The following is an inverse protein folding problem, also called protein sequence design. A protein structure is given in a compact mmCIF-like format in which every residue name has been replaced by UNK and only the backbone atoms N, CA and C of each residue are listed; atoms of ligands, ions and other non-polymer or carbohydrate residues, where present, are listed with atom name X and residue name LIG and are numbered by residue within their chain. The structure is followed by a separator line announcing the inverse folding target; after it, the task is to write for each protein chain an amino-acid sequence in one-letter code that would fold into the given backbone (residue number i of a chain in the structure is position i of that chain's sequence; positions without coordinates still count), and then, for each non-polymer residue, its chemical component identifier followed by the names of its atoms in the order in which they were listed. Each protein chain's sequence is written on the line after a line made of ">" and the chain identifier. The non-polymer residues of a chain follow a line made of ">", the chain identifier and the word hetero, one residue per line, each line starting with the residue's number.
data_IF_393302057364
#
_entry.id   IF_393302057364
#
_cell.length_a   1.000
_cell.length_b   1.000
_cell.length_c   1.000
_cell.angle_alpha   90.00
_cell.angle_beta   90.00
_cell.angle_gamma   90.00
#
_symmetry.space_group_name_H-M   'P 1'
#
loop_
_entity.id
_entity.type
_entity.pdbx_description
1 polymer ?
#
# COMPACT_ATOMS: atom_id res chain seq x y z
N UNK A 1 -12.16 -6.99 9.42
CA UNK A 1 -11.04 -7.31 9.76
C UNK A 1 -9.96 -6.20 10.41
N UNK A 2 -9.21 -5.89 11.49
CA UNK A 2 -9.24 -4.53 11.91
C UNK A 2 -7.45 -4.32 11.82
N UNK A 3 -6.77 -3.37 11.04
CA UNK A 3 -5.50 -3.54 10.80
C UNK A 3 -5.11 -3.07 12.06
N UNK A 4 -3.42 -3.65 12.46
CA UNK A 4 -2.85 -3.71 13.42
C UNK A 4 -2.67 -2.11 14.05
N UNK A 5 -2.64 -1.13 13.26
CA UNK A 5 -2.53 0.36 14.00
C UNK A 5 -0.59 0.50 13.74
N UNK A 6 0.29 -0.20 13.34
CA UNK A 6 1.72 -0.03 13.87
C UNK A 6 2.42 1.06 13.17
N UNK A 7 1.83 1.27 11.97
CA UNK A 7 3.19 1.98 10.91
C UNK A 7 2.38 3.59 10.99
N UNK A 8 1.74 4.32 11.49
CA UNK A 8 1.09 5.67 11.84
C UNK A 8 1.73 6.21 12.83
N UNK A 9 2.76 5.49 13.92
CA UNK A 9 3.47 6.21 14.77
C UNK A 9 5.35 6.10 14.01
N UNK A 10 5.66 5.78 12.70
CA UNK A 10 6.91 6.05 12.60
C UNK A 10 7.15 7.29 11.85
N UNK A 11 8.55 7.94 11.67
CA UNK A 11 9.01 9.25 11.52
C UNK A 11 8.37 8.68 9.71
N UNK A 12 8.06 9.85 9.14
CA UNK A 12 8.15 10.29 7.71
C UNK A 12 7.04 9.40 7.13
N UNK A 13 5.94 8.51 7.71
CA UNK A 13 4.56 8.18 7.71
C UNK A 13 3.74 9.28 6.91
N UNK A 14 3.14 9.14 5.49
CA UNK A 14 2.28 9.97 5.36
C UNK A 14 1.09 9.41 5.25
N UNK A 15 0.54 8.15 4.72
CA UNK A 15 -0.62 7.37 4.50
C UNK A 15 -0.69 6.13 4.00
N UNK A 16 -1.02 4.99 4.53
CA UNK A 16 -1.57 3.67 3.94
C UNK A 16 -3.30 3.91 3.48
N UNK A 17 -2.81 2.96 2.42
CA UNK A 17 -4.41 3.06 1.83
C UNK A 17 -4.51 1.08 1.50
N UNK A 18 -5.37 0.25 1.20
CA UNK A 18 -5.58 -0.44 0.88
C UNK A 18 -6.36 -0.74 -0.17
N UNK A 19 -6.12 -0.75 -1.40
CA UNK A 19 -6.58 -0.65 -3.09
C UNK A 19 -7.32 -1.74 -2.97
N UNK A 20 -8.41 -2.41 -3.23
CA UNK A 20 -9.35 -3.43 -3.77
C UNK A 20 -9.41 -3.20 -5.36
N UNK A 21 -8.92 -4.42 -6.43
CA UNK A 21 -9.66 -3.71 -7.50
C UNK A 21 -10.51 -3.71 -8.10
N UNK A 22 -11.42 -2.67 -8.70
CA UNK A 22 -12.42 -2.33 -9.47
C UNK A 22 -11.97 -2.67 -10.77
N UNK A 23 -13.59 -2.57 -11.37
CA UNK A 23 -13.71 -2.34 -12.76
C UNK A 23 -14.72 -1.17 -13.19
N UNK A 24 -14.28 -0.74 -14.09
CA UNK A 24 -15.71 0.16 -14.73
C UNK A 24 -16.23 0.49 -16.09
N UNK A 25 -17.28 0.29 -16.72
CA UNK A 25 -17.16 0.48 -17.84
C UNK A 25 -16.91 1.82 -18.35
N UNK A 26 -16.05 2.13 -19.41
CA UNK A 26 -15.97 3.28 -19.88
C UNK A 26 -16.05 3.68 -21.52
N UNK A 27 -16.21 4.07 -22.09
CA UNK A 27 -16.14 3.79 -24.09
C UNK A 27 -16.48 2.73 -24.77
N UNK A 28 -17.81 2.34 -24.23
CA UNK A 28 -18.18 0.70 -24.12
C UNK A 28 -17.28 -0.07 -23.88
N UNK A 29 -16.41 -0.54 -23.37
CA UNK A 29 -15.01 -1.58 -22.85
C UNK A 29 -15.11 -1.43 -21.34
N UNK A 30 -14.77 -2.90 -20.87
CA UNK A 30 -14.19 -3.42 -19.62
C UNK A 30 -12.79 -2.43 -19.17
N UNK A 31 -12.50 -1.79 -18.17
CA UNK A 31 -11.39 -1.13 -18.17
C UNK A 31 -11.25 -0.94 -16.69
N UNK A 32 -10.22 -0.57 -16.05
CA UNK A 32 -9.62 -0.80 -14.40
C UNK A 32 -9.21 -1.98 -13.59
N UNK A 33 -9.31 -2.64 -13.89
CA UNK A 33 -9.06 -4.65 -13.59
C UNK A 33 -7.43 -4.66 -13.42
N UNK A 34 -6.99 -4.71 -11.93
CA UNK A 34 -5.76 -5.84 -11.76
C UNK A 34 -5.97 -6.81 -11.20
N UNK A 35 -4.94 -7.99 -11.34
CA UNK A 35 -5.06 -9.39 -10.49
C UNK A 35 -4.79 -9.26 -9.14
N UNK A 36 -4.39 -8.26 -8.41
CA UNK A 36 -3.75 -7.75 -7.00
C UNK A 36 -4.79 -6.46 -6.54
N UNK A 37 -4.76 -7.47 -5.10
CA UNK A 37 -5.26 -5.62 -3.99
C UNK A 37 -3.32 -4.94 -4.18
N UNK A 38 -3.93 -3.77 -3.62
CA UNK A 38 -2.50 -2.85 -3.63
C UNK A 38 -2.24 -2.54 -2.23
N UNK A 39 -1.36 -2.50 -1.50
CA UNK A 39 -1.04 -1.94 0.22
C UNK A 39 -0.20 -0.99 -0.25
N UNK A 40 -0.59 0.21 -0.67
CA UNK A 40 0.05 1.69 -0.77
C UNK A 40 0.56 2.35 0.17
N UNK A 41 1.74 3.19 0.75
CA UNK A 41 2.04 3.78 1.42
C UNK A 41 2.91 4.53 0.84
N UNK A 42 2.10 6.01 1.42
CA UNK A 42 3.03 7.34 1.55
C UNK A 42 4.46 7.79 2.58
N UNK A 43 4.99 8.08 1.97
CA UNK A 43 6.22 8.68 2.84
C UNK A 43 7.09 9.70 2.37
N UNK A 44 7.31 10.44 3.26
CA UNK A 44 8.09 11.84 3.02
C UNK A 44 9.78 11.48 2.57
N UNK A 45 10.31 10.34 2.80
CA UNK A 45 11.43 9.79 2.10
C UNK A 45 11.84 8.52 2.59
N UNK A 46 12.47 8.09 1.73
CA UNK A 46 13.09 6.72 1.16
C UNK A 46 13.39 6.24 2.56
N UNK A 47 14.36 7.11 3.14
CA UNK A 47 15.09 6.17 3.98
C UNK A 47 14.09 5.73 5.57
N UNK A 48 13.25 6.62 6.00
CA UNK A 48 11.70 6.46 6.83
C UNK A 48 11.24 5.33 6.52
N UNK A 49 10.90 5.25 5.27
CA UNK A 49 9.98 3.27 4.87
C UNK A 49 11.48 2.65 4.88
N UNK A 50 12.71 2.45 4.73
CA UNK A 50 13.24 1.60 5.19
C UNK A 50 13.79 1.66 6.28
N UNK A 51 14.02 2.27 7.28
CA UNK A 51 13.85 2.63 8.92
C UNK A 51 12.57 1.33 9.69
N UNK A 52 11.34 1.97 8.99
CA UNK A 52 10.24 1.40 9.46
C UNK A 52 10.73 -0.26 9.03
N UNK A 53 11.27 -0.42 8.23
CA UNK A 53 11.00 -2.19 7.53
C UNK A 53 12.06 -3.04 7.89
N UNK A 54 12.43 -2.36 9.11
CA UNK A 54 13.65 -2.82 9.89
C UNK A 54 13.20 -2.37 10.86
N UNK A 55 12.11 -2.31 11.89
CA UNK A 55 11.34 -2.03 12.78
C UNK A 55 10.66 -3.48 13.44
N UNK A 56 10.77 -3.30 14.85
CA UNK A 56 9.96 -4.66 15.84
C UNK A 56 8.53 -4.38 15.14
N UNK A 57 8.17 -3.41 14.74
CA UNK A 57 6.33 -3.53 14.28
C UNK A 57 6.69 -3.97 13.25
N UNK A 58 7.41 -3.67 12.29
CA UNK A 58 6.99 -4.37 10.75
C UNK A 58 6.86 -5.89 10.96
N UNK A 59 7.99 -6.51 11.81
CA UNK A 59 7.99 -7.64 12.09
C UNK A 59 7.11 -8.52 12.71
N UNK A 60 6.00 -7.72 13.34
CA UNK A 60 5.11 -7.76 14.02
C UNK A 60 3.94 -8.31 13.33
N UNK A 61 3.47 -7.06 12.53
CA UNK A 61 2.44 -6.43 11.52
C UNK A 61 2.78 -7.73 10.67
N UNK A 62 3.53 -8.31 10.42
CA UNK A 62 3.96 -9.48 8.88
C UNK A 62 3.88 -10.69 10.03
N UNK A 63 4.16 -10.69 11.12
CA UNK A 63 4.28 -11.97 12.05
C UNK A 63 2.73 -13.21 11.51
N UNK A 64 1.41 -12.71 11.28
CA UNK A 64 0.34 -13.52 11.30
C UNK A 64 0.30 -13.40 9.22
N UNK A 65 1.49 -14.12 9.10
CA UNK A 65 1.22 -14.04 7.54
C UNK A 65 0.32 -15.12 6.89
N UNK A 66 -0.99 -14.88 6.23
CA UNK A 66 -1.92 -15.26 5.84
C UNK A 66 -1.14 -16.85 4.66
N UNK A 67 -2.26 -18.15 4.57
CA UNK A 67 -1.48 -19.26 4.60
C UNK A 67 -1.15 -18.99 2.51
N UNK A 68 0.07 -19.32 2.47
CA UNK A 68 0.67 -19.26 1.09
C UNK A 68 -0.13 -19.48 -0.35
N UNK A 69 -1.36 -20.61 0.18
CA UNK A 69 -2.23 -20.85 -0.95
C UNK A 69 -3.31 -19.80 -0.90
N UNK A 70 -3.53 -18.84 -0.12
CA UNK A 70 -4.51 -17.43 -0.20
C UNK A 70 -4.10 -16.51 -1.45
N UNK A 71 -2.74 -17.16 -1.90
CA UNK A 71 -2.34 -15.57 -2.85
C UNK A 71 -2.04 -16.83 -4.42
N UNK A 72 -2.72 -16.25 -5.45
CA UNK A 72 -2.51 -16.79 -6.68
C UNK A 72 -0.90 -16.43 -7.32
N UNK A 73 -0.01 -16.13 -6.95
CA UNK A 73 1.09 -16.00 -7.21
C UNK A 73 2.43 -15.61 -5.71
N UNK A 74 3.36 -14.44 -5.74
CA UNK A 74 4.41 -14.15 -4.78
C UNK A 74 3.19 -12.22 -5.33
N UNK A 75 3.81 -11.87 -3.98
CA UNK A 75 3.62 -10.31 -4.03
C UNK A 75 4.85 -9.43 -4.93
N UNK A 76 4.06 -8.70 -5.27
CA UNK A 76 5.12 -7.80 -6.15
C UNK A 76 5.69 -6.63 -5.36
N UNK A 77 6.90 -6.16 -5.12
CA UNK A 77 7.15 -5.06 -4.34
C UNK A 77 7.53 -3.67 -5.64
N UNK A 78 7.20 -3.12 -5.30
CA UNK A 78 6.92 -1.76 -6.52
C UNK A 78 7.60 -0.81 -5.43
N UNK A 79 8.84 0.33 -6.06
CA UNK A 79 9.31 1.96 -5.09
C UNK A 79 8.44 2.71 -6.26
N UNK A 80 8.22 3.90 -5.94
CA UNK A 80 7.93 4.84 -6.65
C UNK A 80 8.18 6.25 -6.07
N UNK A 81 9.01 7.21 -6.92
CA UNK A 81 8.75 8.65 -6.33
C UNK A 81 7.64 9.52 -7.33
N UNK A 82 6.62 10.39 -6.43
CA UNK A 82 5.88 10.88 -6.95
C UNK A 82 6.20 12.58 -7.51
N UNK A 83 6.54 12.82 -8.86
CA UNK A 83 7.09 13.08 -9.68
C UNK A 83 5.92 14.53 -9.69
N UNK A 84 4.47 14.38 -9.72
CA UNK A 84 3.79 15.03 -9.82
C UNK A 84 2.43 15.02 -9.07
N UNK A 85 1.82 15.66 -8.49
CA UNK A 85 0.63 15.40 -7.60
C UNK A 85 -0.28 16.84 -8.16
N UNK A 86 -2.07 16.43 -7.76
CA UNK A 86 -2.66 17.65 -7.60
C UNK A 86 -3.58 17.05 -6.14
N UNK A 87 -4.01 18.20 -5.95
CA UNK A 87 -5.09 18.26 -4.66
C UNK A 87 -6.27 19.13 -4.85
N UNK A 88 -7.47 18.62 -4.34
CA UNK A 88 -8.59 19.28 -4.85
C UNK A 88 -9.00 20.23 -3.08
N UNK A 89 -8.08 20.81 -2.31
CA UNK A 89 -8.07 21.33 -1.24
C UNK A 89 -8.52 22.61 -1.44
N UNK A 90 -9.69 22.64 -1.23
CA UNK A 90 -10.23 24.22 -0.67
C UNK A 90 -9.96 24.75 0.61
N UNK A 91 -9.04 25.54 0.55
CA UNK A 91 -8.93 26.64 2.35
C UNK A 91 -10.25 27.07 2.61
#
# INVERSE_FOLDING_TARGET
>A
RTRAGLVEGHSGFVRLEILKPTEVAMHGRSMGRSAYHVVLTYWEQVEDFVAWTNSVDFKTAHSDRPPPEMFAGDNVFELHEVIQSASSESN
#
